data_IF_758542670356
#
_entry.id   IF_758542670356
#
_cell.length_a   1.000
_cell.length_b   1.000
_cell.length_c   1.000
_cell.angle_alpha   90.00
_cell.angle_beta   90.00
_cell.angle_gamma   90.00
#
_symmetry.space_group_name_H-M   'P 1'
#
loop_
_entity.id
_entity.type
_entity.pdbx_description
1 polymer ?
#
# COMPACT_ATOMS: atom_id res chain seq x y z
N UNK A 1 -23.92 -31.48 -15.37
CA UNK A 1 -22.65 -31.30 -14.93
C UNK A 1 -21.95 -29.65 -14.83
N UNK A 2 -21.85 -28.80 -13.84
CA UNK A 2 -21.75 -27.64 -13.20
C UNK A 2 -20.21 -28.24 -13.06
N UNK A 3 -19.33 -26.99 -14.46
CA UNK A 3 -17.55 -27.07 -13.96
C UNK A 3 -17.67 -26.20 -12.62
N UNK A 4 -17.13 -26.68 -11.45
CA UNK A 4 -16.85 -25.84 -10.21
C UNK A 4 -15.32 -25.35 -11.08
N UNK A 5 -15.54 -23.85 -11.20
CA UNK A 5 -14.55 -23.07 -11.53
C UNK A 5 -13.79 -22.37 -10.08
N UNK A 6 -12.55 -23.49 -9.81
CA UNK A 6 -11.56 -23.10 -8.71
C UNK A 6 -11.11 -21.96 -9.06
N UNK A 7 -11.35 -20.90 -8.04
CA UNK A 7 -10.70 -19.84 -8.38
C UNK A 7 -9.38 -19.90 -7.72
N UNK A 8 -8.23 -19.40 -8.28
CA UNK A 8 -7.01 -19.25 -7.63
C UNK A 8 -6.95 -18.69 -6.66
N UNK A 9 -6.41 -19.21 -5.45
CA UNK A 9 -6.27 -18.32 -4.15
C UNK A 9 -5.06 -17.42 -4.70
N UNK A 10 -5.32 -15.89 -4.19
CA UNK A 10 -4.80 -15.26 -4.47
C UNK A 10 -3.75 -14.46 -3.53
N UNK A 11 -3.65 -15.49 -2.34
CA UNK A 11 -3.12 -15.42 -1.72
C UNK A 11 -1.52 -16.06 -2.14
N UNK A 12 -0.12 -15.17 -1.44
CA UNK A 12 1.13 -15.25 -1.78
C UNK A 12 1.07 -16.92 -1.16
N UNK A 13 1.59 -17.82 -1.49
CA UNK A 13 1.67 -19.06 -0.96
C UNK A 13 3.56 -18.72 -0.51
N UNK A 14 3.81 -18.98 1.37
CA UNK A 14 5.01 -19.53 1.20
C UNK A 14 5.86 -20.84 1.02
N UNK A 15 6.81 -20.61 0.11
CA UNK A 15 7.70 -22.03 -0.34
C UNK A 15 8.03 -22.95 0.90
N UNK A 16 7.20 -24.07 1.09
CA UNK A 16 7.62 -25.26 2.04
C UNK A 16 8.85 -25.55 2.54
N UNK A 17 10.00 -24.72 1.58
CA UNK A 17 11.34 -24.63 2.34
C UNK A 17 11.46 -23.70 3.44
N UNK A 18 10.85 -22.64 3.35
CA UNK A 18 10.91 -21.45 4.24
C UNK A 18 10.28 -21.71 5.08
N UNK A 19 8.73 -22.57 5.00
CA UNK A 19 7.63 -23.10 6.76
C UNK A 19 9.14 -24.33 7.18
N UNK A 20 10.00 -25.18 6.33
CA UNK A 20 10.27 -26.17 7.32
C UNK A 20 11.45 -25.41 8.02
N UNK A 21 12.28 -24.90 7.46
CA UNK A 21 13.67 -23.97 7.95
C UNK A 21 12.64 -22.67 9.57
N UNK A 22 11.35 -22.28 9.44
CA UNK A 22 11.09 -21.64 10.10
C UNK A 22 11.17 -22.21 11.06
N UNK A 23 10.06 -23.68 11.24
CA UNK A 23 10.13 -24.39 11.99
C UNK A 23 11.27 -25.36 12.86
N UNK A 24 12.34 -25.14 12.02
CA UNK A 24 13.59 -25.89 12.52
C UNK A 24 14.07 -24.93 13.21
N UNK A 25 14.41 -23.71 12.75
CA UNK A 25 14.57 -22.57 13.75
C UNK A 25 14.03 -22.43 14.89
N UNK A 26 12.84 -22.27 15.07
CA UNK A 26 11.69 -22.16 15.98
C UNK A 26 12.23 -23.59 16.94
N UNK A 27 12.51 -24.55 16.72
CA UNK A 27 12.59 -25.40 17.65
C UNK A 27 13.89 -25.00 18.56
N UNK A 28 15.00 -24.61 17.91
CA UNK A 28 16.04 -24.16 18.81
C UNK A 28 16.39 -23.18 19.76
N UNK A 29 15.55 -21.87 18.84
CA UNK A 29 15.89 -20.68 19.25
C UNK A 29 14.79 -19.68 19.19
N UNK A 30 13.97 -18.83 19.54
CA UNK A 30 13.00 -17.73 19.95
C UNK A 30 13.76 -16.54 19.30
N UNK A 31 15.17 -16.33 19.86
CA UNK A 31 15.82 -15.37 19.47
C UNK A 31 16.00 -15.38 17.53
N UNK A 32 16.51 -16.42 17.32
CA UNK A 32 17.00 -16.93 16.03
C UNK A 32 15.58 -16.78 14.70
N UNK A 33 14.72 -17.86 15.21
CA UNK A 33 12.94 -17.21 14.70
C UNK A 33 13.10 -15.85 14.57
N UNK A 34 13.15 -15.50 15.53
CA UNK A 34 12.36 -13.61 15.81
C UNK A 34 13.05 -12.58 14.44
N UNK A 35 14.66 -13.09 14.71
CA UNK A 35 15.42 -12.74 13.44
C UNK A 35 15.21 -12.55 11.56
N UNK A 36 14.59 -14.15 11.49
CA UNK A 36 14.75 -14.69 10.38
C UNK A 36 13.18 -14.30 10.34
N UNK A 37 12.60 -14.42 11.19
CA UNK A 37 11.10 -13.31 10.49
C UNK A 37 10.92 -12.26 10.40
N UNK A 38 11.94 -11.59 10.94
CA UNK A 38 11.80 -9.83 10.71
C UNK A 38 12.82 -9.37 9.42
N UNK A 39 13.62 -10.31 8.55
CA UNK A 39 14.30 -10.65 7.52
C UNK A 39 13.22 -10.73 6.85
N UNK A 40 12.58 -11.70 6.90
CA UNK A 40 11.53 -12.32 5.82
C UNK A 40 10.40 -11.31 5.68
N UNK A 41 10.19 -10.76 6.76
CA UNK A 41 8.48 -9.56 6.81
C UNK A 41 9.14 -8.04 6.33
N UNK A 42 10.94 -8.02 6.27
CA UNK A 42 11.56 -6.49 5.72
C UNK A 42 11.68 -7.30 3.84
N UNK A 43 11.35 -8.17 3.49
CA UNK A 43 12.39 -8.67 2.34
C UNK A 43 10.80 -8.35 1.11
N UNK A 44 10.91 -7.72 0.41
CA UNK A 44 9.71 -8.00 -0.67
C UNK A 44 10.26 -8.58 -1.68
N UNK A 45 9.01 -9.68 -2.29
CA UNK A 45 9.52 -10.15 -3.80
C UNK A 45 9.20 -9.52 -4.76
N UNK A 46 10.14 -9.42 -5.79
CA UNK A 46 10.46 -8.40 -6.53
C UNK A 46 9.89 -9.69 -7.83
N UNK A 47 9.09 -9.49 -8.89
CA UNK A 47 8.44 -9.71 -9.43
C UNK A 47 8.89 -9.05 -11.22
N UNK A 48 8.88 -10.03 -12.15
CA UNK A 48 8.77 -9.29 -13.20
C UNK A 48 7.59 -8.29 -13.79
N UNK A 49 8.01 -7.09 -14.37
CA UNK A 49 6.44 -6.71 -14.94
C UNK A 49 5.64 -7.37 -15.49
N UNK A 50 3.99 -7.20 -15.67
CA UNK A 50 3.46 -8.12 -15.81
C UNK A 50 3.22 -7.36 -17.28
N UNK A 51 2.61 -8.20 -18.65
CA UNK A 51 2.46 -7.47 -20.14
C UNK A 51 1.40 -6.21 -19.78
N UNK A 52 0.15 -6.25 -19.34
CA UNK A 52 -0.36 -5.18 -18.93
C UNK A 52 -0.11 -3.87 -18.67
N UNK A 53 0.71 -4.31 -17.57
CA UNK A 53 1.70 -2.77 -16.89
C UNK A 53 2.55 -2.40 -17.85
N UNK A 54 3.55 -3.23 -19.14
CA UNK A 54 3.85 -2.64 -19.93
C UNK A 54 4.09 -1.35 -20.76
N UNK A 55 2.91 -0.71 -20.64
CA UNK A 55 2.38 0.39 -21.40
C UNK A 55 2.84 1.55 -20.97
N UNK A 56 1.80 1.14 -19.59
CA UNK A 56 2.25 2.59 -18.81
C UNK A 56 3.86 2.54 -18.37
N UNK A 57 4.65 1.73 -18.37
CA UNK A 57 6.25 1.43 -18.20
C UNK A 57 6.80 2.24 -18.83
N UNK A 58 6.36 1.84 -20.48
CA UNK A 58 7.05 2.31 -21.31
C UNK A 58 6.76 3.91 -21.77
N UNK A 59 5.67 4.15 -21.43
CA UNK A 59 5.03 5.81 -21.56
C UNK A 59 5.74 6.40 -20.63
N UNK A 60 5.89 6.01 -19.44
CA UNK A 60 6.30 7.09 -18.32
C UNK A 60 7.52 7.39 -18.64
N UNK A 61 7.44 8.88 -17.91
CA UNK A 61 9.22 9.68 -17.73
C UNK A 61 9.51 8.62 -16.54
N UNK A 62 10.76 8.23 -16.37
CA UNK A 62 11.13 7.64 -15.38
C UNK A 62 12.34 8.27 -14.52
N UNK A 63 12.79 9.09 -13.26
CA UNK A 63 13.68 8.85 -12.41
C UNK A 63 14.02 8.01 -11.57
N UNK A 64 15.63 8.07 -11.33
CA UNK A 64 16.52 7.72 -10.05
C UNK A 64 16.38 8.45 -8.85
N UNK A 65 15.42 8.87 -8.18
CA UNK A 65 15.49 9.84 -6.60
C UNK A 65 15.84 9.44 -5.06
N UNK A 66 16.41 10.45 -4.59
CA UNK A 66 17.13 10.34 -3.48
C UNK A 66 16.11 10.42 -2.82
N UNK A 67 16.36 9.66 -1.32
CA UNK A 67 15.35 9.95 -0.07
C UNK A 67 16.15 9.73 0.88
N UNK A 68 16.45 10.93 0.87
CA UNK A 68 17.81 11.45 1.69
C UNK A 68 17.39 11.33 3.19
N UNK A 69 16.13 10.86 4.03
CA UNK A 69 15.66 10.87 5.10
C UNK A 69 16.12 9.24 5.77
N UNK A 70 16.23 8.47 4.73
CA UNK A 70 16.76 7.02 4.64
C UNK A 70 17.71 6.72 4.07
N UNK A 71 18.40 7.84 3.26
CA UNK A 71 19.44 7.35 2.95
C UNK A 71 19.16 5.94 1.36
N UNK A 72 18.14 6.15 0.64
CA UNK A 72 17.65 5.41 -0.37
C UNK A 72 17.56 6.25 -1.93
N UNK A 73 17.39 5.13 -2.49
CA UNK A 73 16.90 5.67 -4.13
C UNK A 73 15.74 4.94 -4.22
N UNK A 74 15.03 5.35 -5.02
CA UNK A 74 13.84 4.61 -5.48
C UNK A 74 13.88 5.63 -7.39
N UNK A 75 12.53 4.47 -7.81
CA UNK A 75 12.86 4.66 -9.16
C UNK A 75 11.00 5.30 -9.39
N UNK A 76 11.04 6.60 -10.01
CA UNK A 76 9.67 7.29 -10.57
C UNK A 76 9.08 7.25 -11.46
N UNK A 77 7.74 7.11 -11.75
CA UNK A 77 7.45 7.54 -12.99
C UNK A 77 6.44 8.80 -12.82
N UNK A 78 6.70 9.56 -14.27
CA UNK A 78 5.71 10.35 -14.39
C UNK A 78 4.98 9.96 -15.30
N UNK A 79 3.61 10.07 -15.46
CA UNK A 79 2.70 9.45 -16.57
C UNK A 79 1.59 10.24 -17.03
N UNK A 80 1.40 10.82 -18.13
CA UNK A 80 0.32 11.73 -18.56
C UNK A 80 1.39 13.20 -18.28
N UNK A 81 0.79 13.91 -18.93
CA UNK A 81 0.81 16.14 -19.27
C UNK A 81 -0.02 16.70 -18.32
N UNK A 82 -0.11 16.58 -17.43
CA UNK A 82 -0.90 17.99 -16.76
C UNK A 82 -0.24 18.69 -15.34
N UNK A 83 -0.56 19.57 -14.85
CA UNK A 83 -0.43 20.50 -13.81
C UNK A 83 -1.05 19.87 -12.34
N UNK A 84 -2.11 18.95 -12.99
CA UNK A 84 -3.07 18.40 -11.79
C UNK A 84 -2.32 17.04 -11.84
N UNK A 85 -2.02 17.01 -10.16
CA UNK A 85 -0.76 16.02 -9.83
C UNK A 85 -1.73 14.88 -9.31
N UNK A 86 -1.13 13.75 -9.56
CA UNK A 86 -2.22 12.94 -8.19
C UNK A 86 -1.45 11.42 -7.61
N UNK A 87 -0.65 11.08 -7.20
CA UNK A 87 0.22 10.19 -6.13
C UNK A 87 -0.32 8.85 -6.21
N UNK A 88 0.11 7.73 -6.64
CA UNK A 88 -0.23 6.53 -6.67
C UNK A 88 0.87 5.92 -6.04
N UNK A 89 0.43 5.05 -4.90
CA UNK A 89 1.16 4.23 -4.25
C UNK A 89 0.71 2.51 -4.20
N UNK A 90 1.50 2.12 -4.64
CA UNK A 90 1.60 0.46 -4.49
C UNK A 90 1.61 -0.08 -3.58
N UNK A 91 1.18 -1.69 -3.66
CA UNK A 91 0.89 -2.71 -1.78
C UNK A 91 2.64 -3.29 -1.83
N UNK A 92 2.37 -4.60 -0.73
CA UNK A 92 3.77 -4.71 -0.55
C UNK A 92 3.83 -6.13 -1.86
N UNK A 93 5.25 -6.08 -2.14
CA UNK A 93 5.59 -6.59 -2.93
C UNK A 93 5.03 -5.99 -4.44
N UNK A 94 4.34 -5.20 -4.97
CA UNK A 94 4.12 -4.27 -5.74
C UNK A 94 5.20 -3.70 -7.04
N UNK A 95 4.52 -2.43 -7.46
CA UNK A 95 5.57 -1.46 -8.15
C UNK A 95 4.53 -0.25 -8.25
N UNK A 96 5.39 0.53 -8.70
CA UNK A 96 5.07 1.88 -9.42
C UNK A 96 3.82 1.75 -10.38
N UNK A 97 4.00 0.99 -10.98
CA UNK A 97 2.96 0.36 -12.45
C UNK A 97 1.56 -0.40 -11.77
N UNK A 98 1.78 -0.39 -10.63
CA UNK A 98 0.63 -1.44 -10.08
C UNK A 98 -0.83 -1.37 -10.60
N UNK A 99 -0.95 0.20 -10.20
CA UNK A 99 -2.10 1.25 -10.39
C UNK A 99 -2.38 1.56 -11.96
N UNK A 100 -1.84 0.93 -13.01
CA UNK A 100 -1.59 1.62 -14.19
C UNK A 100 -2.94 1.61 -15.00
N UNK A 101 -4.12 0.67 -14.70
CA UNK A 101 -5.71 1.43 -15.37
C UNK A 101 -6.62 2.30 -14.26
N UNK A 102 -5.80 2.84 -13.00
CA UNK A 102 -6.42 4.31 -12.60
C UNK A 102 -5.52 5.03 -12.94
N UNK A 103 -4.31 5.07 -13.15
CA UNK A 103 -3.31 5.77 -14.02
C UNK A 103 -4.69 6.08 -14.73
N UNK A 104 -4.26 5.38 -16.37
CA UNK A 104 -4.86 5.46 -17.84
C UNK A 104 -6.40 6.29 -17.72
N UNK A 105 -7.41 6.27 -16.25
CA UNK A 105 -8.60 6.92 -16.58
C UNK A 105 -8.00 8.16 -15.97
N UNK A 106 -7.28 8.18 -14.97
CA UNK A 106 -6.79 9.38 -14.79
C UNK A 106 -6.42 10.90 -15.39
N UNK A 107 -5.54 9.66 -16.08
CA UNK A 107 -4.96 10.78 -17.42
C UNK A 107 -5.94 11.62 -18.71
N UNK A 108 -7.09 10.00 -19.12
CA UNK A 108 -8.17 10.37 -19.25
C UNK A 108 -9.11 11.57 -18.85
N UNK A 109 -8.80 11.59 -17.51
CA UNK A 109 -9.47 12.80 -16.65
C UNK A 109 -9.30 13.95 -17.02
N UNK A 110 -7.83 14.31 -17.14
CA UNK A 110 -7.03 15.69 -17.43
C UNK A 110 -6.07 15.78 -16.28
N UNK A 111 -5.80 15.00 -15.46
CA UNK A 111 -4.57 14.40 -14.79
C UNK A 111 -3.02 13.88 -14.93
N UNK A 112 -2.36 14.25 -14.60
CA UNK A 112 -1.10 13.49 -14.07
C UNK A 112 -0.49 12.60 -13.46
N UNK A 113 -0.11 11.05 -13.60
CA UNK A 113 0.25 10.63 -12.24
C UNK A 113 1.63 10.50 -11.88
N UNK A 114 1.97 10.47 -10.54
CA UNK A 114 3.30 9.93 -10.46
C UNK A 114 3.04 8.60 -9.83
N UNK A 115 3.59 7.92 -9.60
CA UNK A 115 4.13 6.66 -8.65
C UNK A 115 5.58 6.30 -8.60
N UNK A 116 5.86 5.50 -7.88
CA UNK A 116 7.01 4.78 -7.54
C UNK A 116 7.43 3.50 -7.06
N UNK A 117 8.38 2.81 -7.68
CA UNK A 117 8.97 1.38 -6.74
C UNK A 117 9.36 2.03 -5.60
N UNK A 118 8.80 1.71 -4.35
CA UNK A 118 9.13 1.95 -3.14
C UNK A 118 10.23 0.86 -2.84
N UNK A 119 11.09 1.54 -2.04
CA UNK A 119 12.82 0.85 -1.78
C UNK A 119 12.32 -0.50 -1.33
N UNK A 120 13.85 -1.19 -2.29
CA UNK A 120 13.69 -2.78 -2.33
C UNK A 120 13.04 -3.33 -3.44
N UNK A 121 11.52 -2.64 -3.73
CA UNK A 121 10.57 -3.10 -4.98
C UNK A 121 10.59 -2.77 -5.91
N UNK A 122 10.00 -3.35 -7.33
CA UNK A 122 10.39 -3.36 -8.69
C UNK A 122 11.95 -2.88 -9.13
N UNK A 123 11.81 -1.96 -9.72
CA UNK A 123 13.27 -1.94 -10.42
C UNK A 123 14.20 -0.41 -9.20
N UNK A 124 13.75 -0.33 -8.32
CA UNK A 124 14.30 0.17 -7.11
C UNK A 124 14.96 -0.51 -6.64
N UNK A 125 17.05 -0.17 -6.01
CA UNK A 125 17.90 -0.54 -5.16
C UNK A 125 17.34 -0.73 -4.24
N UNK A 126 17.99 -2.05 -3.53
CA UNK A 126 17.94 -2.54 -2.16
C UNK A 126 17.56 -3.90 -1.72
N UNK A 127 17.13 -4.44 -0.54
CA UNK A 127 16.95 -5.89 -0.29
C UNK A 127 15.82 -5.79 0.77
N UNK A 128 16.14 -4.48 1.53
CA UNK A 128 14.60 -4.19 2.56
C UNK A 128 14.21 -3.02 2.64
N UNK A 129 12.79 -3.39 2.93
CA UNK A 129 11.90 -1.76 3.39
C UNK A 129 10.93 -2.52 4.55
N UNK A 130 10.30 -1.08 5.21
CA UNK A 130 9.34 -1.39 6.33
C UNK A 130 8.52 0.42 5.55
N UNK A 131 7.30 0.29 6.47
CA UNK A 131 6.27 0.63 6.08
C UNK A 131 6.73 2.42 6.00
N UNK A 132 7.58 2.63 7.09
CA UNK A 132 7.82 4.21 7.33
C UNK A 132 8.94 4.83 5.74
N UNK A 133 9.76 3.30 5.64
CA UNK A 133 10.27 3.84 4.36
C UNK A 133 9.25 4.37 3.03
N UNK A 134 8.12 3.97 2.94
CA UNK A 134 7.13 4.51 2.03
C UNK A 134 6.15 5.68 2.27
N UNK A 135 6.30 6.02 3.76
CA UNK A 135 5.94 7.30 4.46
C UNK A 135 6.84 8.34 4.07
N UNK A 136 8.48 7.93 4.21
CA UNK A 136 9.79 8.95 3.69
C UNK A 136 9.52 9.23 1.97
N UNK A 137 8.98 7.90 1.37
CA UNK A 137 9.45 8.48 -0.05
C UNK A 137 7.83 9.38 -0.08
N UNK A 138 7.39 8.53 0.37
CA UNK A 138 6.13 10.31 -0.13
C UNK A 138 5.89 11.75 0.10
N UNK A 139 6.78 11.47 1.63
CA UNK A 139 6.95 12.91 1.56
C UNK A 139 7.72 13.55 0.97
N UNK A 140 9.40 12.74 0.78
CA UNK A 140 10.12 13.49 -0.07
C UNK A 140 9.45 13.45 -1.36
N UNK A 141 8.92 12.68 -2.28
CA UNK A 141 7.69 13.14 -3.57
C UNK A 141 7.67 14.75 -3.30
N UNK A 142 6.12 14.60 -2.63
CA UNK A 142 5.52 15.66 -2.17
C UNK A 142 6.57 16.67 -2.53
N UNK A 143 7.64 16.79 -1.72
CA UNK A 143 8.37 18.13 -1.65
C UNK A 143 9.20 18.40 -2.89
N UNK A 144 9.57 17.10 -3.64
CA UNK A 144 10.22 17.50 -5.00
C UNK A 144 9.23 17.66 -6.11
N UNK A 145 8.30 17.03 -6.11
CA UNK A 145 7.24 16.90 -7.24
C UNK A 145 5.86 17.65 -6.84
N UNK A 146 5.10 18.14 -5.77
CA UNK A 146 4.48 18.25 -5.32
C UNK A 146 4.01 20.19 -6.05
N UNK A 147 2.72 20.25 -6.05
CA UNK A 147 1.56 19.92 -5.04
C UNK A 147 0.90 19.11 -5.55
N UNK A 148 0.41 17.70 -5.15
CA UNK A 148 -0.84 16.82 -5.63
C UNK A 148 -2.17 16.97 -5.28
N UNK A 149 -2.74 17.23 -6.01
CA UNK A 149 -4.31 17.14 -5.81
C UNK A 149 -4.89 15.99 -4.80
N UNK A 150 -4.23 14.96 -5.64
CA UNK A 150 -5.01 13.65 -4.58
C UNK A 150 -3.98 12.42 -4.41
N UNK A 151 -4.19 11.61 -4.03
CA UNK A 151 -3.22 10.22 -3.78
C UNK A 151 -4.00 9.04 -3.80
N UNK A 152 -4.02 8.19 -4.37
CA UNK A 152 -4.92 6.95 -4.35
C UNK A 152 -3.45 5.84 -4.31
N UNK A 153 -3.89 4.79 -3.05
CA UNK A 153 -2.65 4.16 -2.27
C UNK A 153 -3.56 2.46 -1.87
N UNK A 154 -2.75 1.23 -2.25
CA UNK A 154 -3.57 0.41 -2.55
C UNK A 154 -2.51 -0.39 -1.26
N UNK A 155 -3.37 -1.39 -0.45
CA UNK A 155 -2.67 -2.29 0.65
C UNK A 155 -1.86 -1.63 1.24
N UNK A 156 -0.70 -1.83 1.57
CA UNK A 156 0.78 -1.02 2.53
C UNK A 156 0.08 0.40 1.99
N UNK A 157 0.42 1.00 0.74
CA UNK A 157 0.33 2.17 0.08
C UNK A 157 -0.87 3.09 0.90
N UNK A 158 -1.62 2.63 0.55
CA UNK A 158 -2.70 2.74 1.62
C UNK A 158 -2.99 3.51 3.01
N UNK A 159 -2.60 2.23 3.75
CA UNK A 159 -1.63 3.12 5.51
C UNK A 159 -0.98 3.53 5.07
N UNK A 160 0.33 3.67 4.45
CA UNK A 160 1.41 4.60 4.47
C UNK A 160 0.91 5.71 3.91
N UNK A 161 -0.27 5.78 2.95
CA UNK A 161 -0.62 7.53 2.36
C UNK A 161 -1.10 7.77 3.73
N UNK A 162 -2.03 7.31 4.61
CA UNK A 162 -2.66 7.21 5.47
C UNK A 162 -1.70 8.10 6.52
N UNK A 163 -0.67 7.51 7.02
CA UNK A 163 0.51 8.11 7.58
C UNK A 163 1.04 9.09 7.40
N UNK A 164 1.30 9.44 6.12
CA UNK A 164 1.96 10.53 5.62
C UNK A 164 0.80 11.48 5.33
N UNK A 165 0.14 12.03 5.46
CA UNK A 165 -1.08 12.49 5.82
C UNK A 165 -0.92 13.07 7.11
N UNK A 166 -0.86 12.18 8.14
CA UNK A 166 -0.96 12.54 9.48
C UNK A 166 0.62 13.20 9.84
N UNK A 167 1.90 13.37 8.77
CA UNK A 167 3.03 13.89 9.00
C UNK A 167 3.34 14.98 7.67
N UNK A 168 2.20 15.27 7.42
CA UNK A 168 2.33 16.81 6.51
C UNK A 168 2.48 16.84 5.13
N UNK A 169 1.87 15.59 4.80
CA UNK A 169 1.89 15.25 2.94
C UNK A 169 0.04 16.03 2.89
N UNK A 170 0.60 17.36 2.06
CA UNK A 170 -1.13 18.14 1.95
C UNK A 170 -1.64 17.65 0.45
N UNK A 171 -2.34 17.26 0.27
CA UNK A 171 -3.29 16.67 -0.42
C UNK A 171 -4.95 16.72 -0.16
N UNK A 172 -6.06 17.44 -1.08
CA UNK A 172 -7.40 17.72 -1.15
C UNK A 172 -8.40 16.48 -0.69
N UNK A 173 -7.87 14.86 -1.36
CA UNK A 173 -8.46 14.03 -1.82
C UNK A 173 -7.44 12.60 -1.07
N UNK A 174 -7.93 11.47 -0.67
CA UNK A 174 -7.44 10.14 -0.30
C UNK A 174 -8.23 9.16 -0.82
N UNK A 175 -7.57 8.08 -1.91
CA UNK A 175 -8.68 6.81 -1.98
C UNK A 175 -7.78 5.62 -1.40
N UNK A 176 -7.81 4.68 -1.02
CA UNK A 176 -7.37 3.81 -0.35
C UNK A 176 -7.95 2.41 -0.47
N UNK A 177 -7.34 1.44 -1.09
CA UNK A 177 -8.11 0.31 -1.53
C UNK A 177 -7.48 -0.59 -1.05
N UNK A 178 -8.15 -1.96 -0.41
CA UNK A 178 -7.85 -3.02 0.80
C UNK A 178 -6.61 -2.61 1.72
N UNK A 179 -6.43 -1.48 2.20
CA UNK A 179 -5.70 -1.13 3.19
C UNK A 179 -5.47 -2.12 4.48
N UNK A 180 -4.90 -2.48 5.18
CA UNK A 180 -4.64 -2.88 6.29
C UNK A 180 -4.72 -1.87 7.99
N UNK A 181 -5.38 -2.09 9.02
CA UNK A 181 -5.35 -0.75 9.63
C UNK A 181 -4.86 -1.20 11.05
N UNK A 182 -4.19 -2.47 11.69
CA UNK A 182 -3.74 -2.76 13.18
C UNK A 182 -2.40 -3.29 12.37
N UNK A 183 -1.48 -2.67 12.86
CA UNK A 183 0.04 -2.99 12.79
C UNK A 183 0.31 -4.55 13.23
N UNK A 184 -0.09 -4.91 14.13
CA UNK A 184 0.03 -6.14 15.36
C UNK A 184 -0.86 -7.22 14.06
N UNK A 185 -2.22 -6.51 14.17
CA UNK A 185 -2.73 -7.74 13.08
C UNK A 185 -1.91 -8.50 11.89
N UNK A 186 -1.19 -7.32 10.88
CA UNK A 186 -0.29 -7.85 9.93
C UNK A 186 0.56 -8.78 10.83
N UNK A 187 1.66 -8.61 12.33
CA UNK A 187 2.39 -9.18 12.21
C UNK A 187 1.70 -10.49 12.85
N UNK A 188 0.54 -10.88 13.35
CA UNK A 188 0.10 -11.83 14.10
C UNK A 188 -0.30 -12.70 12.35
N UNK A 189 -0.81 -12.40 11.33
CA UNK A 189 -1.21 -12.89 10.15
C UNK A 189 0.01 -13.68 9.35
N UNK A 190 1.25 -12.76 8.98
CA UNK A 190 2.65 -12.84 8.87
C UNK A 190 3.09 -14.12 9.71
N UNK A 191 2.73 -14.30 11.19
CA UNK A 191 3.33 -15.27 12.02
C UNK A 191 2.74 -16.52 11.69
N UNK A 192 1.42 -16.46 11.91
CA UNK A 192 0.37 -17.48 11.23
C UNK A 192 0.75 -18.08 9.99
N UNK A 193 1.10 -17.37 9.12
CA UNK A 193 1.22 -17.45 7.25
C UNK A 193 2.86 -18.43 7.21
N UNK A 194 3.48 -18.26 8.61
CA UNK A 194 4.66 -18.74 8.78
C UNK A 194 4.90 -20.05 9.51
N UNK A 195 3.17 -20.28 9.58
CA UNK A 195 2.72 -21.59 10.80
C UNK A 195 3.97 -21.79 12.11
N UNK A 196 3.98 -20.19 12.79
CA UNK A 196 4.72 -20.59 14.00
C UNK A 196 3.89 -20.13 14.80
N UNK A 197 4.24 -20.08 16.31
CA UNK A 197 3.50 -20.32 17.50
C UNK A 197 3.28 -18.21 17.41
N UNK A 198 1.49 -17.95 18.30
CA UNK A 198 2.00 -16.61 18.00
C UNK A 198 2.58 -15.83 18.71
N UNK A 199 3.35 -16.10 19.93
CA UNK A 199 4.27 -15.30 20.44
C UNK A 199 6.00 -14.60 20.09
N UNK A 200 5.93 -15.08 18.73
CA UNK A 200 6.27 -14.58 18.05
C UNK A 200 5.84 -13.17 17.68
N UNK A 201 4.74 -13.35 17.01
CA UNK A 201 4.48 -11.77 16.33
C UNK A 201 4.57 -10.65 17.25
N UNK A 202 4.78 -11.02 19.04
CA UNK A 202 4.73 -10.01 20.09
C UNK A 202 6.57 -9.84 19.74
N UNK A 203 7.48 -10.97 19.71
CA UNK A 203 8.86 -10.73 20.00
C UNK A 203 9.45 -10.12 18.17
N UNK A 204 8.75 -10.12 17.42
CA UNK A 204 8.63 -9.57 16.44
C UNK A 204 8.39 -7.89 16.61
N UNK A 205 7.69 -7.36 16.79
CA UNK A 205 7.21 -6.02 17.03
C UNK A 205 8.41 -5.61 18.26
N UNK A 206 8.22 -6.08 19.41
CA UNK A 206 9.42 -5.85 20.29
C UNK A 206 10.87 -5.39 19.36
N UNK A 207 11.31 -6.68 18.94
CA UNK A 207 12.26 -6.33 18.00
C UNK A 207 12.40 -5.68 16.96
N UNK A 208 11.21 -4.77 16.58
CA UNK A 208 10.96 -3.32 15.07
C UNK A 208 10.96 -2.27 16.31
N UNK A 209 10.53 -2.30 17.26
CA UNK A 209 10.08 -0.92 17.93
C UNK A 209 11.70 -0.61 18.63
N UNK A 210 12.55 -2.25 19.29
CA UNK A 210 14.07 -1.68 19.35
C UNK A 210 14.78 -0.94 18.75
N UNK A 211 14.73 -1.86 17.45
CA UNK A 211 15.69 -1.34 16.23
C UNK A 211 15.64 -0.14 15.61
N UNK A 212 13.83 0.62 15.33
CA UNK A 212 13.40 1.73 14.81
C UNK A 212 13.40 2.97 15.69
N UNK A 213 13.53 2.35 17.26
CA UNK A 213 13.17 3.51 18.16
C UNK A 213 11.85 4.13 17.93
N UNK A 214 10.82 3.01 17.30
CA UNK A 214 8.98 3.79 17.13
C UNK A 214 8.17 2.39 17.59
N UNK A 215 7.34 3.00 18.41
CA UNK A 215 6.47 2.28 18.45
C UNK A 215 5.36 1.87 17.14
N UNK A 216 5.53 0.58 17.06
CA UNK A 216 5.01 0.08 15.56
C UNK A 216 3.72 0.28 15.64
N UNK A 217 2.51 0.30 16.60
CA UNK A 217 1.25 0.98 16.64
C UNK A 217 0.57 2.30 16.16
N UNK A 218 2.25 3.22 16.38
CA UNK A 218 1.52 4.47 16.01
C UNK A 218 1.22 4.59 14.30
N UNK A 219 1.70 3.24 13.70
CA UNK A 219 1.81 3.33 12.17
C UNK A 219 0.19 2.48 11.54
N UNK A 220 -0.22 2.46 12.69
CA UNK A 220 -2.01 1.82 12.52
C UNK A 220 -2.57 2.84 11.75
N UNK A 221 -3.41 2.02 10.37
CA UNK A 221 -4.18 3.05 9.96
C UNK A 221 -5.21 3.50 10.62
N UNK A 222 -5.73 3.07 11.47
CA UNK A 222 -7.02 3.51 11.87
C UNK A 222 -6.50 4.59 13.39
N UNK A 223 -5.27 4.54 13.64
CA UNK A 223 -5.00 6.03 14.31
C UNK A 223 -4.72 6.97 13.30
N UNK A 224 -4.31 6.58 12.04
CA UNK A 224 -4.35 8.05 11.54
C UNK A 224 -5.29 8.58 10.96
N UNK A 225 -6.35 7.61 10.43
CA UNK A 225 -7.87 7.76 10.19
C UNK A 225 -8.33 8.92 11.62
N UNK A 226 -8.20 8.62 12.72
CA UNK A 226 -8.53 9.65 13.68
C UNK A 226 -8.11 11.49 13.71
N UNK A 227 -7.06 11.27 12.89
CA UNK A 227 -5.85 12.70 12.87
C UNK A 227 -6.66 13.20 11.84
N UNK A 228 -6.99 12.65 10.46
CA UNK A 228 -6.89 12.64 9.36
C UNK A 228 -8.65 13.78 9.43
N UNK A 229 -8.44 14.71 8.33
CA UNK A 229 -9.50 15.77 8.33
C UNK A 229 -10.00 16.10 6.84
N UNK A 230 -9.13 15.89 5.64
CA UNK A 230 -9.44 15.67 4.42
C UNK A 230 -10.73 14.03 4.34
N UNK A 231 -11.40 14.78 3.20
CA UNK A 231 -11.98 13.36 2.60
C UNK A 231 -11.36 12.13 1.90
N UNK A 232 -11.49 11.04 2.87
CA UNK A 232 -11.10 9.96 2.52
C UNK A 232 -12.14 8.89 1.68
N UNK A 233 -11.73 8.12 0.86
CA UNK A 233 -12.78 7.19 -0.20
C UNK A 233 -11.49 5.96 0.60
N UNK A 234 -12.57 5.06 1.32
CA UNK A 234 -12.18 3.83 1.60
C UNK A 234 -13.12 2.68 0.90
N UNK A 235 -12.27 1.69 -0.01
CA UNK A 235 -13.01 0.91 -0.88
C UNK A 235 -11.99 -0.48 -0.34
N UNK A 236 -12.99 -1.50 -0.16
CA UNK A 236 -12.61 -3.06 0.31
C UNK A 236 -13.65 -3.89 -0.13
N UNK A 237 -13.07 -4.91 -0.71
CA UNK A 237 -13.75 -6.12 -1.20
C UNK A 237 -14.13 -7.07 0.32
N UNK A 238 -15.31 -7.97 0.19
CA UNK A 238 -15.85 -8.22 1.33
C UNK A 238 -15.49 -9.84 1.31
N UNK A 239 -14.56 -10.09 0.22
CA UNK A 239 -13.78 -11.47 -0.12
C UNK A 239 -12.60 -11.07 0.07
N UNK A 240 -11.67 -10.01 0.39
CA UNK A 240 -10.05 -10.25 0.34
C UNK A 240 -9.75 -11.33 1.09
N UNK A 241 -8.95 -12.06 0.77
CA UNK A 241 -8.19 -13.02 1.24
C UNK A 241 -6.90 -12.63 1.92
N UNK A 242 -6.55 -10.91 1.81
CA UNK A 242 -5.11 -10.81 2.28
C UNK A 242 -5.21 -10.14 3.21
N UNK A 243 -5.98 -8.73 3.21
CA UNK A 243 -6.42 -7.87 4.62
C UNK A 243 -8.29 -7.96 5.05
N UNK A 244 -8.48 -8.74 5.79
CA UNK A 244 -10.02 -8.51 6.06
C UNK A 244 -10.62 -7.54 6.05
N UNK A 245 -11.80 -7.66 5.55
CA UNK A 245 -12.68 -6.14 5.00
C UNK A 245 -13.26 -5.33 6.55
N UNK A 246 -13.07 -5.76 7.81
CA UNK A 246 -13.47 -5.88 8.89
C UNK A 246 -12.15 -4.42 9.04
N UNK A 247 -10.93 -4.50 8.95
CA UNK A 247 -9.66 -3.34 8.40
C UNK A 247 -10.47 -2.10 7.96
N UNK A 248 -10.74 -2.07 6.48
CA UNK A 248 -11.08 -1.15 5.87
C UNK A 248 -12.87 -0.61 6.70
N UNK A 249 -13.16 -1.48 7.22
CA UNK A 249 -14.50 -0.40 7.57
C UNK A 249 -14.21 -0.48 8.98
N UNK A 250 -12.80 -0.66 9.75
CA UNK A 250 -12.56 -0.08 10.97
C UNK A 250 -11.65 1.00 10.30
N UNK A 251 -11.48 1.63 9.44
CA UNK A 251 -10.25 2.95 9.28
C UNK A 251 -11.23 3.59 9.26
N UNK A 252 -12.65 3.16 8.40
CA UNK A 252 -14.06 4.08 7.89
C UNK A 252 -14.47 4.78 9.24
N UNK A 253 -14.75 3.74 10.37
CA UNK A 253 -15.18 4.45 11.54
C UNK A 253 -13.86 5.40 12.17
N UNK A 254 -13.09 5.33 11.99
CA UNK A 254 -12.31 6.55 12.92
C UNK A 254 -11.94 7.69 12.34
N UNK A 255 -12.25 7.80 10.83
CA UNK A 255 -12.20 9.15 9.73
C UNK A 255 -13.66 10.23 10.20
N UNK A 256 -13.11 10.86 10.59
CA UNK A 256 -13.83 12.58 10.69
C UNK A 256 -14.89 12.28 8.89
N UNK A 257 -13.84 12.60 7.95
CA UNK A 257 -14.78 12.57 6.81
C UNK A 257 -14.35 11.67 5.70
N UNK A 258 -15.04 10.17 6.09
CA UNK A 258 -14.65 8.80 5.31
C UNK A 258 -16.32 8.40 4.76
N UNK A 259 -15.75 8.15 3.01
CA UNK A 259 -16.77 7.51 2.33
C UNK A 259 -16.58 5.62 1.93
N UNK A 260 -17.11 5.22 2.67
CA UNK A 260 -17.00 3.53 2.35
C UNK A 260 -17.37 2.65 0.99
N UNK A 261 -16.52 2.25 0.01
CA UNK A 261 -17.41 1.74 -0.65
C UNK A 261 -17.26 0.20 -0.65
N UNK A 262 -17.69 -0.71 -0.36
CA UNK A 262 -17.64 -2.21 -0.31
C UNK A 262 -17.42 -2.59 -1.66
N UNK A 263 -17.14 -3.90 -2.29
CA UNK A 263 -17.24 -4.38 -3.18
C UNK A 263 -17.12 -6.00 -2.73
N UNK A 264 -17.45 -6.77 -3.69
CA UNK A 264 -17.44 -8.82 -3.51
C UNK A 264 -17.30 -9.25 -4.90
N UNK A 265 -16.31 -10.41 -4.09
CA UNK A 265 -16.02 -11.19 -5.00
C UNK A 265 -14.51 -10.80 -5.96
N UNK A 266 -14.05 -9.36 -6.10
CA UNK A 266 -13.01 -8.87 -6.79
C UNK A 266 -11.51 -9.23 -5.78
N UNK A 267 -11.50 -9.21 -4.29
CA UNK A 267 -10.31 -9.91 -3.94
C UNK A 267 -9.51 -9.06 -3.63
N UNK A 268 -8.16 -9.02 -2.99
CA UNK A 268 -7.51 -7.87 -3.07
C UNK A 268 -6.37 -7.41 -4.20
N UNK A 269 -6.25 -8.20 -5.48
CA UNK A 269 -5.67 -7.56 -6.61
C UNK A 269 -6.84 -6.86 -7.89
N UNK A 270 -8.10 -8.35 -7.95
CA UNK A 270 -8.35 -7.80 -9.03
C UNK A 270 -9.75 -6.40 -8.83
N UNK A 271 -9.66 -6.21 -7.63
CA UNK A 271 -10.41 -4.98 -7.68
C UNK A 271 -9.68 -3.62 -8.14
N UNK A 272 -8.35 -3.57 -7.92
CA UNK A 272 -7.84 -2.74 -8.99
C UNK A 272 -7.80 -2.46 -10.34
N UNK A 273 -8.23 -3.12 -10.86
CA UNK A 273 -8.90 -3.50 -12.13
C UNK A 273 -10.29 -3.69 -12.19
N UNK A 274 -11.04 -3.24 -11.65
CA UNK A 274 -12.72 -3.27 -11.75
C UNK A 274 -13.21 -1.78 -12.43
N UNK A 275 -13.77 -1.58 -13.20
CA UNK A 275 -14.43 -0.79 -13.88
C UNK A 275 -14.59 0.63 -12.88
N UNK A 276 -15.96 -0.27 -12.27
CA UNK A 276 -16.75 0.19 -11.45
C UNK A 276 -15.87 1.32 -10.09
N UNK A 277 -15.12 0.41 -9.62
CA UNK A 277 -14.20 0.46 -8.34
C UNK A 277 -13.27 1.80 -9.20
N UNK A 278 -12.82 1.87 -10.65
CA UNK A 278 -11.91 2.52 -11.10
C UNK A 278 -12.97 3.96 -11.34
N UNK A 279 -14.31 4.50 -11.60
CA UNK A 279 -15.16 5.46 -11.78
C UNK A 279 -15.41 6.17 -10.89
N UNK A 280 -15.44 5.16 -9.35
CA UNK A 280 -15.15 5.80 -7.80
C UNK A 280 -14.49 6.13 -7.48
N UNK A 281 -13.15 6.13 -7.80
CA UNK A 281 -11.97 6.54 -7.52
C UNK A 281 -11.75 8.06 -8.49
N UNK A 282 -12.02 7.96 -9.64
CA UNK A 282 -12.33 8.93 -10.44
C UNK A 282 -13.01 10.38 -10.43
N UNK A 283 -14.42 9.49 -10.00
CA UNK A 283 -15.51 10.52 -9.28
C UNK A 283 -15.07 10.96 -8.14
N UNK A 284 -14.77 10.47 -7.16
CA UNK A 284 -14.74 10.96 -6.03
C UNK A 284 -13.33 12.07 -5.70
N UNK A 285 -12.20 12.07 -6.40
CA UNK A 285 -11.47 13.35 -6.75
C UNK A 285 -11.52 14.27 -7.73
N UNK A 286 -12.60 13.60 -8.58
CA UNK A 286 -13.41 14.91 -9.28
C UNK A 286 -14.46 15.85 -8.63
N UNK A 287 -15.18 14.90 -8.18
CA UNK A 287 -15.85 15.46 -7.26
C UNK A 287 -16.45 16.98 -6.16
N UNK A 288 -14.97 16.69 -5.34
CA UNK A 288 -14.68 17.84 -4.57
C UNK A 288 -13.54 19.35 -5.35
N UNK A 289 -13.55 19.22 -6.15
CA UNK A 289 -13.24 20.47 -6.93
C UNK A 289 -14.14 21.15 -7.35
N UNK A 290 -15.10 21.01 -7.16
CA UNK A 290 -16.40 21.47 -8.07
C UNK A 290 -16.94 21.97 -6.43
N UNK A 291 -17.31 21.75 -5.55
CA UNK A 291 -17.44 22.18 -4.16
C UNK A 291 -16.41 23.58 -4.02
N UNK A 292 -15.47 23.33 -3.73
CA UNK A 292 -14.18 24.12 -3.82
C UNK A 292 -14.43 25.83 -4.53
N UNK A 293 -15.05 25.42 -5.78
CA UNK A 293 -15.05 26.50 -6.70
C UNK A 293 -16.26 27.48 -6.42
N UNK A 294 -17.29 26.93 -5.74
CA UNK A 294 -18.56 27.35 -5.26
C UNK A 294 -18.39 28.13 -4.02
N UNK A 295 -17.60 28.53 -3.55
CA UNK A 295 -17.66 29.11 -2.24
C UNK A 295 -16.49 30.40 -2.48
N UNK A 296 -16.58 31.28 -3.77
CA UNK A 296 -16.00 32.52 -4.24
C UNK A 296 -16.99 33.42 -5.13
#
# INVERSE_FOLDING_TARGET
>A
MSKKTSNPTQSLKIPKLILQSSKLIAFFSTKLITLFAAKLFTTPIKHKIPKRELEMDCKSEQDLIEISSINKKVVLYQYGKSSKKILLVHGWSGRGTQLFKIADELVKAGYSTISFDAPAHGKSPGKTTIMSDFVETILEIDKQFGPFEAAVGHSLGGMSSLNAVTKGFKINHLAIIGSGDVVQDILNDFVAKLELKPNISSKLREHFEKKYGQEMDSYSGYKSAMEIAIPVLVIHDKNDPEVAVTAGINIHNHLKNGELFLTEGLGHRKILGNHIVIEKVVHFIKEKQITTKMIF
#
